data_IF_403786673261
#
_entry.id   IF_403786673261
#
_cell.length_a   1.000
_cell.length_b   1.000
_cell.length_c   1.000
_cell.angle_alpha   90.00
_cell.angle_beta   90.00
_cell.angle_gamma   90.00
#
_symmetry.space_group_name_H-M   'P 1'
#
loop_
_entity.id
_entity.type
_entity.pdbx_description
1 polymer ?
#
# COMPACT_ATOMS: atom_id res chain seq x y z
N UNK A 1 -11.11 9.34 21.69
CA UNK A 1 -10.10 8.09 21.53
C UNK A 1 -10.47 7.93 19.84
N UNK A 2 -9.05 7.35 19.40
CA UNK A 2 -9.42 7.15 17.72
C UNK A 2 -9.24 5.60 17.62
N UNK A 3 -9.74 5.50 16.51
CA UNK A 3 -9.90 4.17 15.86
C UNK A 3 -8.89 3.87 15.16
N UNK A 4 -7.96 2.72 15.55
CA UNK A 4 -6.24 2.31 14.95
C UNK A 4 -7.04 1.58 13.62
N UNK A 5 -6.56 1.76 12.26
CA UNK A 5 -7.19 0.65 11.34
C UNK A 5 -6.43 -0.33 11.55
N UNK A 6 -5.28 -0.23 11.34
CA UNK A 6 -4.44 -1.67 11.63
C UNK A 6 -4.91 -2.90 12.58
N UNK A 7 -4.86 -2.30 13.62
CA UNK A 7 -5.82 -3.05 14.81
C UNK A 7 -6.95 -3.41 14.68
N UNK A 8 -8.12 -2.51 13.38
CA UNK A 8 -9.61 -3.19 13.21
C UNK A 8 -9.08 -4.12 12.43
N UNK A 9 -8.26 -3.83 11.31
CA UNK A 9 -8.08 -5.17 10.72
C UNK A 9 -7.23 -6.60 10.84
N UNK A 10 -6.70 -6.25 12.17
CA UNK A 10 -6.16 -7.40 12.49
C UNK A 10 -7.20 -8.09 13.46
N UNK A 11 -8.29 -7.70 14.30
CA UNK A 11 -9.27 -8.15 14.38
C UNK A 11 -10.35 -8.40 13.98
N UNK A 12 -10.67 -7.76 13.02
CA UNK A 12 -11.48 -8.65 11.57
C UNK A 12 -11.21 -9.62 11.27
N UNK A 13 -9.47 -10.30 11.15
CA UNK A 13 -9.11 -11.22 10.53
C UNK A 13 -8.87 -12.22 11.75
N UNK A 14 -8.89 -11.97 13.06
CA UNK A 14 -8.76 -12.90 14.43
C UNK A 14 -9.70 -13.66 14.48
N UNK A 15 -9.68 -15.07 15.14
CA UNK A 15 -10.96 -15.86 14.76
C UNK A 15 -12.21 -15.52 16.10
N UNK A 16 -11.35 -14.58 16.87
CA UNK A 16 -12.61 -13.61 17.72
C UNK A 16 -13.59 -12.67 17.00
N UNK A 17 -12.69 -12.01 15.66
CA UNK A 17 -13.80 -11.20 15.38
C UNK A 17 -14.58 -11.79 14.34
N UNK A 18 -14.01 -12.68 13.54
CA UNK A 18 -15.15 -13.89 12.44
C UNK A 18 -15.92 -14.60 13.74
N UNK A 19 -16.00 -14.85 14.73
CA UNK A 19 -16.67 -15.27 15.57
C UNK A 19 -18.34 -14.35 16.47
N UNK A 20 -17.45 -12.87 16.10
CA UNK A 20 -18.12 -11.50 16.42
C UNK A 20 -19.01 -11.64 15.35
N UNK A 21 -18.54 -11.71 14.60
CA UNK A 21 -19.37 -11.34 13.15
C UNK A 21 -20.27 -12.13 12.74
N UNK A 22 -20.31 -13.72 13.14
CA UNK A 22 -21.28 -14.52 13.14
C UNK A 22 -22.41 -14.74 14.22
N UNK A 23 -21.80 -14.70 15.11
CA UNK A 23 -23.14 -13.92 16.48
C UNK A 23 -23.66 -13.13 16.27
N UNK A 24 -23.99 -12.16 15.49
CA UNK A 24 -25.12 -11.30 15.97
C UNK A 24 -24.68 -9.70 15.91
N UNK A 25 -23.70 -9.28 14.86
CA UNK A 25 -23.40 -8.22 13.94
C UNK A 25 -22.24 -7.06 14.55
N UNK A 26 -20.87 -7.65 14.78
CA UNK A 26 -19.66 -6.82 15.15
C UNK A 26 -20.10 -5.83 13.27
N UNK A 27 -19.44 -6.04 12.52
CA UNK A 27 -19.57 -4.76 11.34
C UNK A 27 -20.78 -4.18 11.20
N UNK A 28 -20.70 -2.75 11.71
CA UNK A 28 -21.45 -1.86 11.65
C UNK A 28 -21.89 -1.19 12.96
N UNK A 29 -21.97 -1.76 14.11
CA UNK A 29 -22.22 -0.96 15.26
C UNK A 29 -20.87 -0.29 16.19
N UNK A 30 -19.82 -0.28 15.25
CA UNK A 30 -18.99 0.26 15.96
C UNK A 30 -18.38 -0.25 16.96
N UNK A 31 -19.06 -0.52 17.50
CA UNK A 31 -18.65 -1.98 19.15
C UNK A 31 -17.37 -2.44 18.58
N UNK A 32 -15.93 -1.81 18.82
CA UNK A 32 -15.04 -2.88 18.81
C UNK A 32 -14.62 -2.83 20.01
N UNK A 33 -13.64 -4.03 20.31
CA UNK A 33 -12.78 -3.57 21.14
C UNK A 33 -11.83 -2.60 22.02
N UNK A 34 -11.75 -2.84 23.20
CA UNK A 34 -11.02 -1.08 23.88
C UNK A 34 -10.21 -1.06 23.05
N UNK A 35 -8.47 -2.01 23.24
CA UNK A 35 -7.47 -2.13 22.68
C UNK A 35 -7.44 -1.55 21.14
N UNK A 36 -8.66 -1.57 20.37
CA UNK A 36 -8.13 -0.74 18.74
C UNK A 36 -8.28 0.18 18.96
N UNK A 37 -9.05 1.27 19.73
CA UNK A 37 -8.52 2.23 20.24
C UNK A 37 -7.17 3.07 21.16
N UNK A 38 -6.98 4.02 20.67
CA UNK A 38 -5.72 4.24 21.02
C UNK A 38 -6.10 6.40 21.58
N UNK A 39 -5.22 6.96 22.72
CA UNK A 39 -5.62 8.82 22.48
C UNK A 39 -4.40 9.16 21.95
N UNK A 40 -3.68 8.46 21.03
CA UNK A 40 -2.31 9.04 20.46
C UNK A 40 -3.47 10.28 19.49
N UNK A 41 -2.19 11.33 19.02
CA UNK A 41 -3.03 12.39 18.05
C UNK A 41 -2.53 11.86 16.76
N UNK A 42 -2.37 10.73 16.14
CA UNK A 42 -1.60 10.28 14.75
C UNK A 42 -3.41 9.57 14.51
N UNK A 43 -3.51 9.02 13.36
CA UNK A 43 -4.21 8.22 13.01
C UNK A 43 -4.07 6.63 13.34
N UNK A 44 -2.67 6.37 13.26
CA UNK A 44 -2.74 5.01 13.45
C UNK A 44 -1.88 4.81 15.26
N UNK A 45 -2.39 3.70 16.20
CA UNK A 45 -1.87 3.44 17.49
C UNK A 45 0.08 3.83 17.32
N UNK A 46 0.65 3.95 18.30
CA UNK A 46 1.97 4.19 18.28
C UNK A 46 2.89 2.88 17.47
N UNK A 47 2.54 1.80 17.90
CA UNK A 47 2.52 0.65 17.43
C UNK A 47 3.27 0.46 15.50
N UNK A 48 1.74 0.60 15.59
CA UNK A 48 1.56 0.91 13.98
C UNK A 48 2.35 2.04 12.80
N UNK A 49 2.32 3.22 13.99
CA UNK A 49 2.40 4.07 12.91
C UNK A 49 3.95 4.29 13.01
N UNK A 50 4.83 3.53 14.08
CA UNK A 50 6.19 3.47 13.76
C UNK A 50 6.62 2.47 12.73
N UNK A 51 5.82 1.60 12.92
CA UNK A 51 5.93 0.43 11.65
C UNK A 51 6.24 1.17 10.16
N UNK A 52 4.64 1.93 10.57
CA UNK A 52 4.73 2.78 8.98
C UNK A 52 5.51 3.65 8.08
N UNK A 53 6.65 4.55 9.60
CA UNK A 53 7.76 5.36 9.04
C UNK A 53 8.45 4.23 9.07
N UNK A 54 9.09 3.37 9.77
CA UNK A 54 10.23 2.24 9.07
C UNK A 54 9.76 1.87 7.54
N UNK A 55 8.64 1.66 7.39
CA UNK A 55 8.34 0.74 5.99
C UNK A 55 8.41 1.82 5.09
N UNK A 56 8.00 2.99 5.08
CA UNK A 56 8.26 4.03 4.57
C UNK A 56 9.53 4.72 4.36
N UNK A 57 10.59 4.92 5.28
CA UNK A 57 11.72 4.93 5.16
C UNK A 57 12.85 3.79 4.18
N UNK A 58 12.32 2.67 4.94
CA UNK A 58 12.98 1.16 3.87
C UNK A 58 12.42 1.63 2.40
N UNK A 59 11.30 2.33 2.14
CA UNK A 59 11.38 2.09 0.76
C UNK A 59 11.68 3.44 -0.04
N UNK A 60 12.18 4.13 0.90
CA UNK A 60 12.63 5.56 0.06
C UNK A 60 14.07 5.13 -0.35
N UNK A 61 14.42 4.14 0.48
CA UNK A 61 16.39 3.68 0.38
C UNK A 61 16.33 2.48 -0.78
N UNK A 62 15.03 1.89 -0.74
CA UNK A 62 15.27 1.11 -2.21
C UNK A 62 15.12 1.64 -3.43
N UNK A 63 14.38 2.61 -3.44
CA UNK A 63 13.85 3.69 -4.63
C UNK A 63 15.09 4.39 -4.89
N UNK A 64 16.12 4.96 -4.10
CA UNK A 64 17.21 5.88 -4.48
C UNK A 64 17.96 4.23 -5.08
N UNK A 65 18.64 3.45 -3.99
CA UNK A 65 19.35 2.48 -4.50
C UNK A 65 18.88 1.76 -6.00
N UNK A 66 17.45 1.63 -6.46
CA UNK A 66 17.39 1.30 -7.32
C UNK A 66 17.21 2.35 -8.64
N UNK A 67 17.20 3.31 -8.17
CA UNK A 67 17.22 4.20 -9.48
C UNK A 67 18.95 4.90 -10.20
N UNK A 68 19.34 4.63 -11.15
CA UNK A 68 20.80 4.53 -11.52
C UNK A 68 20.86 6.01 -12.44
N UNK A 69 22.13 6.99 -11.94
CA UNK A 69 22.30 7.98 -12.59
C UNK A 69 21.69 8.34 -14.29
N UNK A 70 21.68 7.13 -14.92
CA UNK A 70 21.05 7.47 -16.41
C UNK A 70 19.73 6.99 -16.31
N UNK A 71 18.87 7.38 -15.22
CA UNK A 71 17.46 7.31 -15.33
C UNK A 71 17.01 8.36 -15.48
N UNK A 72 15.81 8.66 -16.30
CA UNK A 72 15.11 9.88 -16.57
C UNK A 72 14.31 10.18 -15.82
N UNK A 73 14.15 11.45 -14.89
CA UNK A 73 14.04 11.44 -14.08
C UNK A 73 12.25 12.68 -14.25
N UNK A 74 12.58 12.76 -15.66
CA UNK A 74 11.39 13.62 -16.01
C UNK A 74 10.38 12.83 -17.01
N UNK A 75 11.32 11.79 -17.35
CA UNK A 75 9.98 10.57 -18.02
C UNK A 75 9.27 9.81 -17.17
N UNK A 76 10.15 9.61 -15.81
CA UNK A 76 9.66 8.67 -14.66
C UNK A 76 8.53 9.71 -14.24
N UNK A 77 8.69 11.03 -13.84
CA UNK A 77 7.53 11.87 -13.32
C UNK A 77 6.53 12.11 -14.27
N UNK A 78 6.58 11.93 -16.32
CA UNK A 78 5.66 11.51 -16.63
C UNK A 78 4.45 10.70 -16.45
N UNK A 79 5.17 9.35 -16.14
CA UNK A 79 4.25 8.15 -15.52
C UNK A 79 3.35 8.65 -14.42
N UNK A 80 4.08 8.29 -13.46
CA UNK A 80 3.05 9.45 -12.56
C UNK A 80 1.66 10.43 -12.68
N UNK A 81 2.51 11.70 -13.37
CA UNK A 81 1.27 12.79 -13.91
C UNK A 81 0.43 11.80 -14.61
N UNK A 82 0.59 11.03 -15.47
CA UNK A 82 -0.07 10.16 -16.50
C UNK A 82 -1.03 9.40 -15.58
N UNK A 83 -0.74 8.79 -14.80
CA UNK A 83 -1.79 7.88 -13.40
C UNK A 83 -2.69 8.66 -13.23
N UNK A 84 -2.33 9.74 -12.52
CA UNK A 84 -2.84 10.66 -11.92
C UNK A 84 -4.38 11.24 -12.63
N UNK A 85 -3.24 11.87 -13.90
CA UNK A 85 -4.57 12.19 -15.26
C UNK A 85 -5.71 11.11 -15.45
N UNK A 86 -4.96 10.04 -15.60
CA UNK A 86 -5.90 8.66 -16.13
C UNK A 86 -7.64 8.49 -15.02
N UNK A 87 -6.38 8.62 -13.63
CA UNK A 87 -7.57 8.62 -12.14
C UNK A 87 -8.52 9.58 -12.41
N UNK A 88 -8.14 10.77 -12.16
CA UNK A 88 -8.80 11.81 -12.09
C UNK A 88 -10.37 12.01 -12.94
N UNK A 89 -10.00 11.37 -14.15
CA UNK A 89 -10.96 11.65 -15.61
C UNK A 89 -12.01 10.32 -15.68
N UNK A 90 -11.82 9.56 -14.40
CA UNK A 90 -12.38 8.36 -14.91
C UNK A 90 -12.77 7.41 -13.31
N UNK A 91 -13.92 6.12 -13.73
CA UNK A 91 -14.14 5.22 -12.46
C UNK A 91 -13.23 4.39 -12.32
N UNK A 92 -12.18 4.36 -12.94
CA UNK A 92 -11.08 3.05 -12.86
C UNK A 92 -9.39 4.10 -12.10
N UNK A 93 -9.19 3.63 -11.15
CA UNK A 93 -8.07 4.28 -10.66
C UNK A 93 -6.87 3.73 -11.59
N UNK A 94 -5.46 4.49 -11.63
CA UNK A 94 -4.69 3.72 -12.28
C UNK A 94 -3.48 4.29 -11.27
N UNK A 95 -2.72 3.29 -11.25
CA UNK A 95 -1.06 3.76 -10.27
C UNK A 95 0.29 3.33 -11.20
N UNK A 96 1.31 3.75 -11.11
CA UNK A 96 2.56 3.34 -11.53
C UNK A 96 2.93 1.99 -11.04
N UNK A 97 2.89 0.99 -11.96
CA UNK A 97 3.89 -0.30 -11.46
C UNK A 97 5.45 -0.72 -11.63
N UNK A 98 5.53 -0.96 -11.37
CA UNK A 98 7.14 -2.16 -11.94
C UNK A 98 7.09 -2.71 -12.62
N UNK A 99 7.19 -3.45 -14.20
CA UNK A 99 7.56 -4.45 -14.77
C UNK A 99 8.34 -5.44 -14.21
N UNK A 100 9.50 -5.28 -13.38
CA UNK A 100 9.60 -6.42 -13.12
C UNK A 100 9.99 -5.37 -12.19
N UNK A 101 9.68 -6.47 -10.41
CA UNK A 101 9.39 -6.18 -9.37
C UNK A 101 10.98 -5.37 -9.18
N UNK A 102 11.05 -4.38 -7.87
CA UNK A 102 12.16 -3.57 -7.05
C UNK A 102 12.17 -4.55 -6.03
N UNK A 103 11.23 -5.88 -5.61
CA UNK A 103 11.35 -6.21 -4.16
C UNK A 103 10.93 -7.60 -4.57
N UNK A 104 11.10 -8.41 -5.67
CA UNK A 104 10.56 -9.69 -6.25
C UNK A 104 11.55 -10.63 -5.22
N UNK A 105 11.11 -11.73 -5.01
CA UNK A 105 11.70 -13.04 -4.59
C UNK A 105 13.15 -13.61 -5.76
N UNK A 106 12.80 -13.84 -6.67
CA UNK A 106 13.76 -14.40 -7.58
C UNK A 106 14.13 -13.11 -8.78
N UNK A 107 13.58 -11.77 -8.57
CA UNK A 107 14.17 -10.95 -9.73
C UNK A 107 14.35 -9.38 -8.87
N UNK A 108 15.28 -8.17 -9.06
CA UNK A 108 14.63 -7.10 -8.72
C UNK A 108 14.90 -6.40 -10.06
N UNK A 109 14.00 -5.74 -10.28
CA UNK A 109 14.11 -3.96 -11.27
C UNK A 109 14.88 -3.00 -10.89
N UNK A 110 14.93 -2.29 -11.95
CA UNK A 110 15.27 -0.72 -11.81
C UNK A 110 14.30 0.45 -11.66
N UNK A 111 14.52 1.63 -10.78
CA UNK A 111 13.47 2.49 -11.00
C UNK A 111 13.40 3.52 -12.42
N UNK A 112 13.34 2.98 -13.81
CA UNK A 112 13.67 3.47 -14.62
C UNK A 112 12.49 4.20 -15.81
N UNK A 113 12.01 4.98 -16.29
CA UNK A 113 10.91 5.11 -16.92
C UNK A 113 10.92 3.36 -18.24
N UNK A 114 12.22 2.61 -18.33
CA UNK A 114 11.53 1.41 -19.29
C UNK A 114 11.09 0.59 -18.29
N UNK A 115 11.15 0.20 -17.24
CA UNK A 115 10.90 -0.78 -15.92
C UNK A 115 9.57 0.00 -15.02
N UNK A 116 9.14 1.16 -15.76
CA UNK A 116 7.60 1.88 -15.41
C UNK A 116 6.24 1.44 -16.17
N UNK A 117 5.37 1.15 -15.85
CA UNK A 117 4.33 1.32 -16.93
C UNK A 117 3.18 1.87 -15.83
N UNK A 118 1.97 2.46 -16.73
CA UNK A 118 0.76 2.99 -15.83
C UNK A 118 -0.58 1.89 -16.43
N UNK A 119 -0.65 0.92 -15.37
CA UNK A 119 -1.59 0.23 -15.30
C UNK A 119 -2.89 0.44 -14.06
N UNK A 120 -4.19 -0.26 -14.22
CA UNK A 120 -4.88 0.02 -13.17
C UNK A 120 -4.31 -0.20 -12.11
N UNK A 121 -5.11 0.20 -10.80
CA UNK A 121 -4.89 0.04 -9.50
C UNK A 121 -5.24 -1.85 -9.27
N UNK A 122 -6.37 -2.02 -9.42
CA UNK A 122 -6.56 -3.29 -9.38
C UNK A 122 -5.76 -4.69 -10.05
N UNK A 123 -5.23 -4.21 -11.15
CA UNK A 123 -4.19 -5.06 -12.03
C UNK A 123 -2.90 -5.03 -10.98
N UNK A 124 -2.18 -3.93 -10.68
CA UNK A 124 -1.02 -3.69 -10.03
C UNK A 124 -1.23 -4.01 -8.85
N UNK A 125 -2.13 -4.78 -7.78
CA UNK A 125 -2.38 -5.10 -6.73
C UNK A 125 -2.40 -6.67 -6.59
N UNK A 126 -3.25 -6.94 -7.47
CA UNK A 126 -2.59 -8.69 -8.58
C UNK A 126 -1.52 -8.87 -8.28
N UNK A 127 -1.05 -7.86 -9.04
CA UNK A 127 0.78 -8.67 -9.57
C UNK A 127 1.53 -8.54 -8.38
N UNK A 128 1.31 -7.68 -7.47
CA UNK A 128 2.05 -7.73 -6.59
C UNK A 128 3.52 -7.36 -6.52
N UNK A 129 4.80 -7.96 -5.63
CA UNK A 129 5.83 -8.20 -6.76
C UNK A 129 6.70 -9.39 -7.07
N UNK A 130 5.23 -9.84 -7.73
CA UNK A 130 5.24 -11.18 -8.68
C UNK A 130 5.92 -10.29 -10.03
N UNK A 131 7.27 -10.88 -10.78
CA UNK A 131 7.78 -11.13 -11.89
C UNK A 131 6.54 -11.64 -12.96
N UNK A 132 5.81 -13.16 -12.74
CA UNK A 132 5.51 -13.31 -13.82
C UNK A 132 4.40 -13.86 -13.01
N UNK A 133 2.94 -14.25 -13.63
CA UNK A 133 1.69 -14.72 -12.79
C UNK A 133 1.57 -16.01 -13.26
#
# INVERSE_FOLDING_TARGET
>A
MRLCPDCLSNYKKSYEGKTARKNGGAWGTQRWPDWIYHQQPTRKCLKHHSQDLANGAARRSRLLQATPKWADKKAIGNLYREAVCLSSGGLVAYEVDHIVPLNGELVCGLHTQQNLQVITADSNRKKSNKFFD
#
